data_IF_415483955313
#
_entry.id   IF_415483955313
#
_cell.length_a   1.000
_cell.length_b   1.000
_cell.length_c   1.000
_cell.angle_alpha   90.00
_cell.angle_beta   90.00
_cell.angle_gamma   90.00
#
_symmetry.space_group_name_H-M   'P 1'
#
loop_
_entity.id
_entity.type
_entity.pdbx_description
1 polymer ?
#
# COMPACT_ATOMS: atom_id res chain seq x y z
N UNK A 1 -11.01 -6.15 6.40
CA UNK A 1 -9.82 -5.84 6.73
C UNK A 1 -8.82 -6.78 7.44
N UNK A 2 -7.46 -6.82 6.80
CA UNK A 2 -6.69 -7.81 6.81
C UNK A 2 -6.23 -7.49 8.05
N UNK A 3 -5.83 -8.31 9.36
CA UNK A 3 -5.18 -7.63 10.53
C UNK A 3 -3.89 -7.96 10.89
N UNK A 4 -3.43 -7.16 11.66
CA UNK A 4 -1.97 -8.37 12.24
C UNK A 4 -2.18 -9.82 12.67
N UNK A 5 -3.41 -9.75 13.31
CA UNK A 5 -3.30 -11.48 13.30
C UNK A 5 -3.31 -12.18 12.36
N UNK A 6 -4.79 -12.07 11.60
CA UNK A 6 -4.57 -12.35 10.37
C UNK A 6 -3.28 -13.00 9.57
N UNK A 7 -2.12 -11.79 9.13
CA UNK A 7 -1.14 -11.63 8.74
C UNK A 7 -0.21 -12.63 9.28
N UNK A 8 -0.09 -12.75 10.56
CA UNK A 8 0.80 -13.59 11.63
C UNK A 8 0.45 -15.12 11.76
N UNK A 9 -0.92 -15.22 11.68
CA UNK A 9 -1.50 -16.62 11.27
C UNK A 9 -1.60 -17.21 10.25
N UNK A 10 -1.26 -16.51 9.06
CA UNK A 10 -1.25 -16.97 7.83
C UNK A 10 0.28 -17.08 7.20
N UNK A 11 1.08 -16.54 7.77
CA UNK A 11 2.97 -15.77 7.54
C UNK A 11 3.57 -15.73 8.26
N UNK A 12 3.50 -16.10 9.66
CA UNK A 12 3.62 -15.81 10.80
C UNK A 12 4.53 -14.55 11.14
N UNK A 13 5.12 -14.39 11.72
CA UNK A 13 6.14 -13.24 12.29
C UNK A 13 6.46 -12.69 10.74
N UNK A 14 6.87 -10.99 10.92
CA UNK A 14 7.72 -10.56 9.98
C UNK A 14 9.14 -10.85 10.11
N UNK A 15 9.72 -11.74 10.21
CA UNK A 15 11.17 -11.64 10.24
C UNK A 15 11.49 -12.50 9.01
N UNK A 16 12.98 -12.74 8.90
CA UNK A 16 14.18 -13.23 8.02
C UNK A 16 13.37 -14.00 7.37
N UNK A 17 12.82 -15.51 8.12
CA UNK A 17 12.10 -16.90 7.49
C UNK A 17 11.29 -16.22 6.47
N UNK A 18 10.29 -15.05 7.18
CA UNK A 18 9.28 -14.76 6.52
C UNK A 18 9.60 -13.90 5.37
N UNK A 19 10.77 -12.91 5.57
CA UNK A 19 11.26 -12.01 4.19
C UNK A 19 11.54 -13.30 3.34
N UNK A 20 12.47 -13.98 3.23
CA UNK A 20 12.94 -15.13 2.15
C UNK A 20 12.07 -16.03 2.13
N UNK A 21 11.12 -16.14 2.40
CA UNK A 21 9.77 -16.98 1.65
C UNK A 21 8.61 -16.42 1.10
N UNK A 22 8.37 -15.36 1.45
CA UNK A 22 7.17 -14.35 1.15
C UNK A 22 7.40 -12.62 0.40
N UNK A 23 8.34 -12.21 0.39
CA UNK A 23 8.80 -11.19 -0.21
C UNK A 23 9.27 -11.30 -1.30
N UNK A 24 9.39 -9.71 -2.21
CA UNK A 24 10.39 -9.57 -3.30
C UNK A 24 10.53 -8.25 -3.70
N UNK A 25 11.92 -8.18 -4.66
CA UNK A 25 12.30 -6.99 -4.87
C UNK A 25 11.46 -6.62 -6.18
N UNK A 26 9.99 -6.29 -6.53
CA UNK A 26 9.32 -5.89 -7.59
C UNK A 26 9.76 -4.62 -8.22
N UNK A 27 10.85 -5.04 -9.46
CA UNK A 27 10.59 -3.93 -10.15
C UNK A 27 9.73 -3.13 -11.11
N UNK A 28 9.17 -2.09 -10.95
CA UNK A 28 8.23 -1.09 -11.06
C UNK A 28 8.32 -0.79 -13.03
N UNK A 29 7.64 -1.48 -13.58
CA UNK A 29 8.01 -1.19 -15.52
C UNK A 29 8.22 0.14 -15.46
N UNK A 30 9.44 0.34 -16.15
CA UNK A 30 9.67 1.96 -17.02
C UNK A 30 8.17 2.37 -17.78
N UNK A 31 7.49 1.53 -18.04
CA UNK A 31 6.09 2.26 -18.91
C UNK A 31 5.36 2.94 -18.01
N UNK A 32 5.08 2.52 -16.70
CA UNK A 32 4.23 2.97 -15.32
C UNK A 32 5.08 3.94 -14.92
N UNK A 33 6.56 3.76 -14.59
CA UNK A 33 7.15 5.34 -14.12
C UNK A 33 7.29 6.31 -14.67
N UNK A 34 7.62 6.28 -16.50
CA UNK A 34 7.59 7.50 -16.99
C UNK A 34 6.03 8.04 -16.95
N UNK A 35 4.94 7.30 -16.36
CA UNK A 35 4.06 7.80 -16.01
C UNK A 35 3.12 8.38 -14.72
N UNK A 36 3.55 7.89 -14.03
CA UNK A 36 4.20 8.21 -12.70
C UNK A 36 5.31 8.29 -12.20
N UNK A 37 6.30 9.70 -12.25
CA UNK A 37 7.48 9.58 -12.03
C UNK A 37 8.14 9.53 -10.33
N UNK A 38 6.55 9.86 -9.29
CA UNK A 38 7.25 9.51 -8.13
C UNK A 38 7.36 8.58 -7.58
N UNK A 39 7.05 7.11 -8.22
CA UNK A 39 7.29 5.52 -8.08
C UNK A 39 8.15 5.37 -7.73
N UNK A 40 9.17 4.52 -7.06
CA UNK A 40 10.52 4.54 -6.71
C UNK A 40 10.96 3.10 -7.86
N UNK A 41 11.68 3.50 -8.73
CA UNK A 41 12.26 2.02 -9.45
C UNK A 41 12.16 0.37 -9.07
N UNK A 42 12.30 0.11 -7.81
CA UNK A 42 12.00 -0.84 -7.27
C UNK A 42 11.08 -0.47 -5.79
N UNK A 43 10.13 -1.89 -5.78
CA UNK A 43 9.57 -1.77 -4.39
C UNK A 43 9.54 -2.98 -3.91
N UNK A 44 10.35 -3.02 -2.49
CA UNK A 44 10.17 -4.09 -1.62
C UNK A 44 8.57 -4.63 -1.01
N UNK A 45 7.99 -5.81 -1.03
CA UNK A 45 6.89 -5.79 -1.18
C UNK A 45 6.52 -7.22 -0.83
N UNK A 46 5.40 -8.06 -0.39
CA UNK A 46 4.90 -9.07 -0.37
C UNK A 46 4.75 -9.93 -1.77
N UNK A 47 5.38 -10.88 -2.32
CA UNK A 47 4.74 -11.39 -3.48
C UNK A 47 3.05 -11.06 -3.61
N UNK A 48 2.25 -11.08 -2.93
CA UNK A 48 1.08 -10.84 -3.36
C UNK A 48 0.73 -9.28 -3.85
N UNK A 49 1.32 -8.24 -3.41
CA UNK A 49 0.94 -6.77 -4.08
C UNK A 49 1.31 -6.63 -5.69
N UNK A 50 2.45 -7.43 -5.89
CA UNK A 50 2.84 -7.00 -7.75
C UNK A 50 1.76 -7.30 -8.27
N UNK A 51 0.94 -8.12 -8.79
CA UNK A 51 -0.58 -7.62 -9.49
C UNK A 51 -1.17 -6.88 -8.94
N UNK A 52 -2.12 -6.53 -7.89
CA UNK A 52 -2.58 -5.96 -7.59
C UNK A 52 -2.00 -4.45 -7.39
N UNK A 53 -0.75 -3.96 -7.03
CA UNK A 53 -0.11 -2.65 -7.30
C UNK A 53 -0.07 -2.44 -9.15
N UNK A 54 0.52 -3.60 -10.00
CA UNK A 54 0.81 -3.43 -11.33
C UNK A 54 -0.51 -2.98 -11.74
N UNK A 55 -1.75 -3.26 -11.60
CA UNK A 55 -3.31 -3.55 -11.87
C UNK A 55 -3.38 -1.88 -11.33
N UNK A 56 -3.39 -1.28 -10.53
CA UNK A 56 -3.44 -0.26 -9.56
C UNK A 56 -2.93 1.05 -10.28
N UNK A 57 -1.91 0.89 -10.60
CA UNK A 57 -0.98 2.03 -11.12
C UNK A 57 -1.36 1.97 -12.49
N UNK A 58 -1.72 1.35 -13.32
CA UNK A 58 -2.34 0.87 -14.70
C UNK A 58 -3.67 1.55 -14.64
N UNK A 59 -4.70 1.01 -13.81
CA UNK A 59 -6.30 2.24 -13.99
C UNK A 59 -6.05 3.15 -13.53
N UNK A 60 -4.73 4.05 -12.67
CA UNK A 60 -4.72 5.30 -12.20
C UNK A 60 -3.92 6.29 -13.78
N UNK A 61 -3.30 4.98 -14.50
CA UNK A 61 -2.94 5.72 -15.91
C UNK A 61 -3.78 5.57 -17.43
N UNK A 62 -4.87 5.16 -16.83
CA UNK A 62 -6.29 4.80 -17.82
C UNK A 62 -7.05 5.57 -17.75
N UNK A 63 -7.22 5.84 -16.47
CA UNK A 63 -8.20 6.87 -15.84
C UNK A 63 -7.90 8.06 -15.53
N UNK A 64 -6.98 9.13 -16.21
CA UNK A 64 -5.37 9.87 -16.14
C UNK A 64 -5.48 10.52 -14.92
N UNK A 65 -5.41 10.01 -13.97
CA UNK A 65 -5.58 10.25 -12.42
C UNK A 65 -3.75 10.45 -12.13
N UNK A 66 -2.86 10.11 -13.41
CA UNK A 66 -1.35 10.29 -12.58
C UNK A 66 -1.09 11.54 -11.96
N UNK A 67 -1.04 12.58 -12.35
CA UNK A 67 -0.78 13.76 -11.37
C UNK A 67 -1.57 13.92 -10.02
N UNK A 68 -2.37 12.80 -9.44
CA UNK A 68 -2.75 12.91 -8.18
C UNK A 68 -1.71 12.19 -7.51
N UNK A 69 -0.40 11.80 -7.89
CA UNK A 69 0.25 10.77 -7.01
C UNK A 69 1.15 11.59 -7.08
N UNK A 70 1.56 12.73 -5.63
CA UNK A 70 2.20 13.65 -5.39
C UNK A 70 3.32 13.12 -4.65
N UNK A 71 3.34 11.64 -3.76
CA UNK A 71 4.92 11.40 -2.75
C UNK A 71 4.39 10.03 -2.83
N UNK A 72 5.46 9.26 -3.27
CA UNK A 72 5.51 7.39 -2.41
C UNK A 72 6.02 7.61 -1.31
N UNK A 73 5.54 6.97 -0.06
CA UNK A 73 5.51 6.98 1.40
C UNK A 73 6.29 5.73 1.66
N UNK A 74 5.99 4.79 1.20
CA UNK A 74 6.56 3.33 1.70
C UNK A 74 6.10 2.72 1.18
N UNK A 75 6.25 1.42 1.50
CA UNK A 75 5.54 0.15 1.52
C UNK A 75 6.14 -1.12 2.12
N UNK A 76 7.15 -1.45 2.66
CA UNK A 76 7.99 -2.36 3.80
C UNK A 76 8.57 -1.60 5.05
N UNK A 77 7.55 -1.76 6.24
CA UNK A 77 8.29 -1.22 7.62
C UNK A 77 7.94 -2.22 8.68
N UNK A 78 8.88 -3.06 9.19
CA UNK A 78 8.58 -3.75 10.45
C UNK A 78 8.10 -2.76 11.59
N UNK A 79 7.08 -2.19 11.93
CA UNK A 79 6.82 -1.64 13.00
C UNK A 79 5.54 -1.71 13.84
N UNK A 80 5.53 -1.11 14.92
CA UNK A 80 4.09 -1.00 15.81
C UNK A 80 3.56 0.06 15.13
N UNK A 81 1.79 -0.09 14.91
CA UNK A 81 1.12 0.81 14.79
C UNK A 81 1.10 2.18 15.93
N UNK A 82 1.28 3.57 15.20
CA UNK A 82 1.38 4.48 16.38
C UNK A 82 0.47 3.95 17.85
N UNK A 83 1.18 4.28 18.62
CA UNK A 83 0.03 4.16 20.31
C UNK A 83 -0.77 3.32 20.25
N UNK A 84 0.04 1.77 19.19
CA UNK A 84 -0.87 0.60 19.84
C UNK A 84 0.19 -0.38 19.99
N UNK A 85 -0.39 -1.82 20.42
CA UNK A 85 0.93 -2.69 20.60
C UNK A 85 0.74 -3.59 19.39
N UNK A 86 -0.07 -3.63 18.65
CA UNK A 86 -0.05 -4.38 16.81
C UNK A 86 0.80 -3.78 15.89
N UNK A 87 1.28 -4.56 15.44
CA UNK A 87 2.24 -4.77 14.11
C UNK A 87 1.50 -3.88 13.02
N UNK A 88 1.95 -3.01 12.01
CA UNK A 88 1.54 -2.26 10.69
C UNK A 88 1.42 -3.72 10.03
N UNK A 89 0.29 -3.23 9.21
CA UNK A 89 0.39 -4.15 7.92
C UNK A 89 1.62 -4.04 6.70
N UNK A 90 2.40 -3.07 7.26
CA UNK A 90 3.50 -2.59 6.41
C UNK A 90 4.60 -3.84 6.89
N UNK A 91 4.62 -4.14 7.89
CA UNK A 91 5.71 -4.96 8.35
C UNK A 91 5.70 -6.39 7.83
N UNK A 92 4.56 -6.91 6.91
CA UNK A 92 4.71 -7.89 6.01
C UNK A 92 4.14 -7.58 4.45
N UNK A 93 4.73 -6.08 4.35
CA UNK A 93 4.90 -5.40 2.91
C UNK A 93 3.66 -5.98 2.11
N UNK A 94 2.60 -5.76 2.95
CA UNK A 94 0.82 -5.83 2.59
C UNK A 94 0.19 -4.39 2.29
N UNK A 95 1.00 -3.54 2.83
CA UNK A 95 0.39 -1.83 2.23
C UNK A 95 1.50 -1.17 1.97
N UNK A 96 1.03 -0.04 1.41
CA UNK A 96 1.78 1.13 0.71
C UNK A 96 1.10 2.42 1.02
N UNK A 97 1.70 3.57 1.64
CA UNK A 97 1.49 5.22 1.58
C UNK A 97 1.36 6.05 0.36
N UNK A 98 0.86 6.66 0.17
CA UNK A 98 1.04 7.71 -1.01
C UNK A 98 0.29 8.83 -0.61
N UNK A 99 0.96 10.02 -0.78
CA UNK A 99 0.60 11.84 -0.31
C UNK A 99 0.67 11.87 0.77
N UNK A 100 1.14 11.44 1.87
CA UNK A 100 1.00 11.01 3.24
C UNK A 100 1.41 12.65 4.06
N UNK A 101 1.81 13.33 3.21
CA UNK A 101 1.39 14.95 3.86
C UNK A 101 0.43 15.43 4.03
N UNK A 102 -0.37 15.30 3.15
CA UNK A 102 -1.58 15.69 2.94
C UNK A 102 -3.12 14.84 3.26
N UNK A 103 -2.20 13.65 3.77
CA UNK A 103 -3.31 12.36 4.09
C UNK A 103 -2.97 11.47 4.96
N UNK A 104 -2.36 12.32 6.49
CA UNK A 104 -2.18 12.02 7.30
C UNK A 104 -2.90 11.04 8.43
N UNK A 105 -2.54 10.53 9.31
CA UNK A 105 -3.39 9.68 10.12
C UNK A 105 -3.61 10.31 11.14
N UNK A 106 -5.31 10.16 10.99
CA UNK A 106 -6.33 11.12 11.80
C UNK A 106 -6.56 12.51 11.43
N UNK A 107 -6.51 12.64 10.32
CA UNK A 107 -6.64 14.23 8.72
C UNK A 107 -7.95 13.97 8.29
N UNK A 108 -8.46 14.62 8.06
CA UNK A 108 -9.57 14.71 7.09
C UNK A 108 -8.58 14.10 5.75
N UNK A 109 -8.87 13.32 4.87
CA UNK A 109 -8.74 12.40 4.21
C UNK A 109 -9.07 13.91 2.48
N UNK A 110 -7.85 14.13 1.76
CA UNK A 110 -7.87 14.51 0.83
C UNK A 110 -8.02 13.57 -0.77
N UNK A 111 -7.62 12.40 -0.73
CA UNK A 111 -7.38 11.79 -2.03
C UNK A 111 -9.37 11.63 -2.45
N UNK A 112 -8.93 11.85 -3.93
CA UNK A 112 -10.06 11.34 -5.05
C UNK A 112 -10.45 10.09 -4.60
N UNK A 113 -12.09 10.41 -5.05
CA UNK A 113 -12.74 8.64 -5.02
C UNK A 113 -12.29 7.87 -6.46
N UNK A 114 -12.13 8.93 -7.21
CA UNK A 114 -11.79 8.19 -8.66
C UNK A 114 -10.43 7.34 -7.96
N UNK A 115 -9.11 7.65 -7.36
CA UNK A 115 -7.88 7.16 -7.64
C UNK A 115 -7.88 6.14 -6.43
N UNK A 116 -9.23 6.65 -5.62
CA UNK A 116 -9.37 5.58 -4.54
C UNK A 116 -10.07 3.98 -5.35
N UNK A 117 -10.69 4.70 -6.40
CA UNK A 117 -11.29 3.31 -6.94
C UNK A 117 -10.37 2.60 -7.78
N UNK A 118 -9.48 3.20 -8.08
CA UNK A 118 -8.14 2.43 -8.98
C UNK A 118 -7.41 1.15 -8.03
N UNK A 119 -7.19 1.39 -7.04
CA UNK A 119 -6.94 0.70 -5.77
C UNK A 119 -8.05 -0.54 -5.25
N UNK A 120 -8.92 0.12 -4.91
CA UNK A 120 -10.02 -0.60 -4.26
C UNK A 120 -10.44 -1.89 -5.54
N UNK A 121 -10.77 -1.62 -6.73
CA UNK A 121 -11.29 -2.63 -8.07
C UNK A 121 -10.52 -3.35 -8.07
N UNK A 122 -9.07 -3.49 -7.75
CA UNK A 122 -7.88 -4.76 -7.90
C UNK A 122 -7.54 -5.26 -6.35
N UNK A 123 -8.35 -4.84 -5.22
CA UNK A 123 -8.37 -5.70 -4.01
C UNK A 123 -7.69 -5.03 -2.94
N UNK A 124 -7.66 -3.60 -2.92
CA UNK A 124 -7.05 -2.95 -2.14
C UNK A 124 -8.25 -2.50 -1.04
N UNK A 125 -8.12 -2.52 -0.36
CA UNK A 125 -9.04 -1.43 0.92
C UNK A 125 -8.40 -0.06 1.00
N UNK A 126 -9.08 0.88 1.84
CA UNK A 126 -8.28 2.37 1.73
C UNK A 126 -8.79 2.63 3.32
N UNK A 127 -7.38 3.14 3.96
CA UNK A 127 -7.70 3.82 5.09
C UNK A 127 -8.48 4.70 5.71
N UNK A 128 -8.84 6.16 4.28
CA UNK A 128 -9.73 6.98 4.37
C UNK A 128 -10.86 6.89 4.86
N UNK A 129 -11.78 5.22 4.92
CA UNK A 129 -12.52 5.09 5.26
C UNK A 129 -13.40 4.30 7.00
N UNK A 130 -11.76 4.92 7.07
CA UNK A 130 -12.16 4.22 8.60
C UNK A 130 -12.78 5.12 9.86
N UNK A 131 -12.79 4.52 11.02
CA UNK A 131 -13.27 5.58 12.06
C UNK A 131 -12.60 6.82 12.41
N UNK A 132 -11.30 6.48 12.44
CA UNK A 132 -10.30 7.01 12.43
C UNK A 132 -9.46 7.05 11.47
N UNK A 133 -9.46 8.03 10.30
CA UNK A 133 -9.44 8.15 8.90
C UNK A 133 -7.40 8.13 8.65
N UNK A 134 -6.88 7.05 7.92
CA UNK A 134 -6.03 6.64 7.31
C UNK A 134 -5.50 7.32 5.95
N UNK A 135 -5.68 8.33 5.76
CA UNK A 135 -6.15 8.74 3.73
C UNK A 135 -4.61 8.21 3.18
N UNK A 136 -3.99 8.23 3.72
CA UNK A 136 -2.55 7.84 2.92
C UNK A 136 -2.51 5.93 2.47
N UNK A 137 -3.10 5.74 3.58
CA UNK A 137 -2.92 4.12 3.55
C UNK A 137 -3.84 3.39 2.71
N UNK A 138 -3.47 2.46 2.07
CA UNK A 138 -3.52 1.35 1.03
C UNK A 138 -3.31 -0.22 1.78
N UNK A 139 -4.13 -1.15 1.56
CA UNK A 139 -3.47 -2.58 1.86
C UNK A 139 -3.95 -3.53 1.28
N UNK A 140 -3.74 -4.73 1.08
CA UNK A 140 -4.60 -5.81 0.43
C UNK A 140 -6.06 -6.12 1.78
N UNK A 141 -7.27 -6.00 0.95
CA UNK A 141 -8.63 -5.97 1.83
C UNK A 141 -8.68 -7.58 2.46
N UNK A 142 -7.83 -8.78 1.30
CA UNK A 142 -8.20 -10.40 2.11
C UNK A 142 -6.48 -10.82 1.42
N UNK A 143 -6.38 -12.04 2.45
CA UNK A 143 -5.21 -12.74 2.20
C UNK A 143 -5.39 -14.11 1.68
#
# INVERSE_FOLDING_TARGET
MITSITCTNKFGKPDIEFERQYMVVWKVSDAIRAKIPVLPQKIYCHKLMVEPLTKAFKNSIERGLIAEFITWDGCFCIRRKRAQNTLSIHSWGLAIDINAKDNAFGTKPTMSAELVKCFTDVGFEWGGKWSKPDGMHFQLAKI
#
